data_IF_919526134301
#
_entry.id   IF_919526134301
#
_cell.length_a   1.000
_cell.length_b   1.000
_cell.length_c   1.000
_cell.angle_alpha   90.00
_cell.angle_beta   90.00
_cell.angle_gamma   90.00
#
_symmetry.space_group_name_H-M   'P 1'
#
loop_
_entity.id
_entity.type
_entity.pdbx_description
1 polymer ?
#
# COMPACT_ATOMS: atom_id res chain seq x y z
N UNK A 1 17.07 -3.20 -11.54
CA UNK A 1 18.05 -3.76 -9.90
C UNK A 1 18.41 -5.37 -10.09
N UNK A 2 19.78 -5.15 -9.59
CA UNK A 2 20.18 -6.82 -9.56
C UNK A 2 19.62 -6.54 -8.19
N UNK A 3 18.81 -8.21 -8.03
CA UNK A 3 18.25 -9.05 -6.74
C UNK A 3 18.44 -10.09 -6.39
N UNK A 4 19.24 -9.77 -5.10
CA UNK A 4 19.67 -11.20 -4.54
C UNK A 4 19.12 -11.79 -3.23
N UNK A 5 18.47 -13.10 -3.73
CA UNK A 5 17.44 -13.81 -2.94
C UNK A 5 18.32 -15.31 -2.14
N UNK A 6 17.71 -15.09 -0.78
CA UNK A 6 18.17 -16.57 -0.61
C UNK A 6 16.75 -17.25 -1.01
N UNK A 7 17.11 -18.55 -0.02
CA UNK A 7 16.22 -19.86 -0.46
C UNK A 7 15.80 -20.08 1.37
N UNK A 8 16.37 -20.30 1.94
CA UNK A 8 15.87 -20.97 3.34
C UNK A 8 14.99 -20.26 3.93
N UNK A 9 13.95 -20.40 4.29
CA UNK A 9 13.05 -19.40 4.71
C UNK A 9 13.10 -17.57 4.43
N UNK A 10 13.27 -17.97 3.10
CA UNK A 10 12.86 -16.53 1.74
C UNK A 10 11.73 -16.86 0.94
N UNK A 11 12.39 -17.94 0.23
CA UNK A 11 11.46 -19.03 -0.88
C UNK A 11 10.94 -20.18 -0.12
N UNK A 12 11.50 -20.82 0.52
CA UNK A 12 11.30 -21.66 1.02
C UNK A 12 10.68 -21.77 2.37
N UNK A 13 9.68 -22.54 2.86
CA UNK A 13 9.52 -23.36 4.53
C UNK A 13 10.38 -23.59 5.30
N UNK A 14 11.36 -23.08 5.18
CA UNK A 14 12.40 -24.62 5.64
C UNK A 14 12.37 -24.35 7.11
N UNK A 15 11.96 -23.42 7.83
CA UNK A 15 12.01 -23.60 9.85
C UNK A 15 10.91 -24.29 9.96
N UNK A 16 9.74 -24.33 8.99
CA UNK A 16 8.15 -24.93 9.54
C UNK A 16 8.68 -26.06 8.91
N UNK A 17 9.23 -26.92 8.33
CA UNK A 17 9.68 -28.25 8.06
C UNK A 17 10.33 -28.71 9.12
N UNK A 18 11.41 -28.02 9.52
CA UNK A 18 12.48 -28.42 10.59
C UNK A 18 11.76 -28.46 11.72
N UNK A 19 11.02 -27.72 12.20
CA UNK A 19 10.28 -27.14 13.76
C UNK A 19 9.63 -28.86 13.59
N UNK A 20 8.51 -29.26 12.59
CA UNK A 20 7.74 -30.14 12.42
C UNK A 20 8.57 -31.91 12.57
N UNK A 21 9.56 -31.80 12.11
CA UNK A 21 9.89 -32.89 11.95
C UNK A 21 11.40 -33.10 13.25
N UNK A 22 11.62 -31.88 13.87
CA UNK A 22 12.19 -31.88 15.28
C UNK A 22 11.30 -32.20 16.71
N UNK A 23 10.21 -31.36 16.19
CA UNK A 23 8.88 -31.88 17.40
C UNK A 23 8.76 -33.83 16.86
N UNK A 24 8.53 -34.23 16.03
CA UNK A 24 8.10 -35.16 15.59
C UNK A 24 9.38 -36.53 16.46
N UNK A 25 10.36 -36.12 15.87
CA UNK A 25 11.90 -36.48 16.46
C UNK A 25 12.00 -36.87 17.96
N UNK A 26 11.54 -35.33 18.61
CA UNK A 26 11.52 -35.23 20.16
C UNK A 26 10.54 -36.08 20.97
N UNK A 27 9.68 -36.25 20.26
CA UNK A 27 8.34 -36.56 20.95
C UNK A 27 9.18 -38.48 20.85
N UNK A 28 9.46 -38.90 19.77
CA UNK A 28 9.62 -40.31 19.56
C UNK A 28 10.54 -40.61 20.51
N UNK A 29 11.80 -39.65 20.99
CA UNK A 29 12.75 -40.04 22.18
C UNK A 29 12.29 -39.70 23.42
N UNK A 30 10.90 -39.44 23.57
CA UNK A 30 10.57 -38.96 25.28
C UNK A 30 11.26 -37.76 25.50
N UNK A 31 11.60 -36.79 24.20
CA UNK A 31 12.03 -35.36 24.55
C UNK A 31 11.23 -34.48 25.53
N UNK A 32 11.82 -33.28 25.79
CA UNK A 32 11.12 -32.30 27.03
C UNK A 32 10.35 -31.12 26.00
N UNK A 33 10.32 -31.60 24.47
CA UNK A 33 9.85 -30.51 23.69
C UNK A 33 10.45 -29.07 23.59
N UNK A 34 10.05 -28.30 23.12
CA UNK A 34 10.88 -26.52 22.74
C UNK A 34 10.69 -26.21 24.11
N UNK A 35 12.20 -26.01 24.51
CA UNK A 35 12.66 -25.26 26.05
C UNK A 35 12.78 -23.87 25.29
N UNK A 36 13.23 -23.52 24.22
CA UNK A 36 13.67 -21.87 23.93
C UNK A 36 12.54 -21.48 22.64
N UNK A 37 11.83 -20.48 22.85
CA UNK A 37 11.10 -20.36 21.57
C UNK A 37 11.45 -19.28 20.90
N UNK A 38 12.65 -18.63 21.16
CA UNK A 38 13.15 -17.45 20.49
C UNK A 38 14.29 -17.65 19.77
N UNK A 39 14.76 -19.07 19.73
CA UNK A 39 16.23 -19.11 19.34
C UNK A 39 15.99 -19.73 17.73
N UNK A 40 17.23 -20.17 17.24
CA UNK A 40 16.69 -20.81 15.55
C UNK A 40 16.85 -22.52 16.27
N UNK A 41 15.63 -23.12 15.27
CA UNK A 41 15.21 -24.47 15.46
C UNK A 41 16.13 -25.30 16.02
N UNK A 42 17.07 -25.59 15.71
CA UNK A 42 18.49 -26.56 16.18
C UNK A 42 18.93 -25.99 17.33
N UNK A 43 18.68 -24.98 18.43
CA UNK A 43 18.93 -24.62 19.21
C UNK A 43 17.66 -24.80 20.17
N UNK A 44 16.10 -25.30 19.71
CA UNK A 44 15.12 -24.74 20.49
C UNK A 44 14.61 -25.99 21.24
N UNK A 45 15.19 -26.99 21.34
CA UNK A 45 15.09 -28.82 21.82
C UNK A 45 16.40 -28.30 23.24
N UNK A 46 16.16 -29.07 24.42
CA UNK A 46 17.38 -29.63 24.62
C UNK A 46 17.85 -30.70 24.51
N UNK A 47 18.20 -30.65 23.36
CA UNK A 47 18.83 -32.12 22.53
C UNK A 47 20.69 -31.52 22.88
N UNK A 48 21.40 -32.55 23.57
CA UNK A 48 22.95 -32.54 23.18
C UNK A 48 23.14 -32.08 21.71
N UNK A 49 24.28 -31.20 21.52
CA UNK A 49 24.79 -30.38 20.61
C UNK A 49 25.10 -31.21 18.93
N UNK A 50 25.63 -32.44 19.49
CA UNK A 50 26.43 -33.19 18.22
C UNK A 50 25.39 -34.14 18.31
N UNK A 51 24.37 -34.73 19.25
CA UNK A 51 23.45 -35.51 18.41
C UNK A 51 22.50 -34.61 17.96
N UNK A 52 22.48 -33.44 18.06
CA UNK A 52 21.48 -32.34 17.24
C UNK A 52 22.17 -32.29 15.74
N UNK A 53 23.11 -32.01 15.68
CA UNK A 53 24.18 -32.08 14.68
C UNK A 53 23.94 -33.38 13.89
N UNK A 54 24.51 -34.30 14.58
CA UNK A 54 24.19 -35.36 13.58
C UNK A 54 22.82 -36.25 13.08
N UNK A 55 21.86 -35.94 14.01
CA UNK A 55 20.37 -36.01 13.21
C UNK A 55 19.95 -34.70 12.03
N UNK A 56 20.77 -33.55 12.38
CA UNK A 56 20.10 -32.67 10.99
C UNK A 56 21.26 -33.16 9.71
N UNK A 57 22.30 -33.57 9.82
CA UNK A 57 23.22 -33.93 9.08
C UNK A 57 23.12 -35.16 8.21
N UNK A 58 21.94 -36.18 9.18
CA UNK A 58 21.38 -37.35 8.46
C UNK A 58 20.45 -37.18 7.60
N UNK A 59 19.39 -36.06 8.06
CA UNK A 59 18.25 -36.27 7.88
C UNK A 59 17.83 -35.47 6.59
N UNK A 60 18.75 -34.27 6.58
CA UNK A 60 18.87 -32.89 5.85
C UNK A 60 18.13 -32.56 4.54
N UNK A 61 18.88 -33.68 4.02
CA UNK A 61 18.34 -34.37 2.45
C UNK A 61 16.89 -34.73 2.41
N UNK A 62 16.34 -35.37 3.23
CA UNK A 62 14.89 -35.98 3.73
C UNK A 62 14.19 -34.36 3.78
N UNK A 63 14.38 -33.73 4.60
CA UNK A 63 13.69 -32.40 5.18
C UNK A 63 13.76 -31.68 4.08
N UNK A 64 14.87 -31.50 3.41
CA UNK A 64 15.02 -30.75 1.35
C UNK A 64 13.97 -31.25 0.35
N UNK A 65 13.84 -32.60 1.20
CA UNK A 65 12.35 -32.71 0.32
C UNK A 65 11.16 -32.71 -0.12
N UNK A 66 10.60 -32.37 1.31
CA UNK A 66 9.60 -31.56 2.38
C UNK A 66 9.02 -30.28 2.00
N UNK A 67 10.05 -29.53 1.69
CA UNK A 67 10.71 -28.02 1.30
C UNK A 67 9.17 -27.63 0.10
N UNK A 68 8.29 -26.79 1.17
CA UNK A 68 7.13 -25.90 0.20
C UNK A 68 7.93 -24.40 -0.02
N UNK A 69 7.08 -23.52 -1.43
CA UNK A 69 7.64 -22.30 -1.88
C UNK A 69 6.34 -21.62 -0.30
N UNK A 70 7.42 -20.51 -0.32
CA UNK A 70 5.96 -19.37 1.06
C UNK A 70 5.62 -18.95 0.03
N UNK A 71 4.15 -18.79 0.31
CA UNK A 71 2.95 -17.59 -0.40
C UNK A 71 3.51 -16.84 -1.00
N UNK A 72 3.16 -16.82 -2.52
CA UNK A 72 3.12 -15.87 -3.65
C UNK A 72 4.51 -15.99 -3.69
N UNK A 73 5.41 -16.57 -3.37
CA UNK A 73 6.86 -16.02 -4.03
C UNK A 73 7.10 -16.38 -5.52
N UNK A 74 6.72 -17.38 -5.59
CA UNK A 74 7.27 -17.33 -7.11
C UNK A 74 6.28 -16.52 -8.24
N UNK A 75 4.73 -16.57 -7.86
CA UNK A 75 3.97 -14.96 -8.46
C UNK A 75 5.06 -13.82 -8.46
N UNK A 76 5.74 -13.16 -7.27
CA UNK A 76 6.32 -11.84 -7.37
C UNK A 76 7.43 -11.78 -7.83
N UNK A 77 8.20 -13.06 -7.73
CA UNK A 77 9.36 -13.23 -8.07
C UNK A 77 9.74 -13.25 -9.81
N UNK A 78 8.52 -13.48 -10.54
CA UNK A 78 8.00 -13.64 -11.66
C UNK A 78 7.72 -12.11 -12.05
N UNK A 79 6.57 -11.46 -11.39
CA UNK A 79 6.58 -9.98 -11.44
C UNK A 79 7.62 -9.14 -11.31
N UNK A 80 8.85 -9.31 -10.88
CA UNK A 80 10.61 -8.56 -9.70
C UNK A 80 10.88 -8.46 -12.00
N UNK A 81 10.63 -10.10 -11.83
CA UNK A 81 11.87 -10.46 -13.39
C UNK A 81 10.82 -9.86 -14.10
N UNK A 82 9.79 -9.66 -14.79
CA UNK A 82 8.51 -9.05 -15.46
C UNK A 82 9.22 -7.43 -15.84
N UNK A 83 9.50 -6.78 -14.72
CA UNK A 83 9.75 -5.60 -14.52
C UNK A 83 11.50 -4.74 -14.80
N UNK A 84 11.98 -6.33 -15.78
CA UNK A 84 13.26 -5.74 -15.79
C UNK A 84 14.20 -5.88 -15.09
N UNK A 85 13.86 -6.92 -13.70
CA UNK A 85 15.08 -7.11 -12.81
C UNK A 85 15.66 -8.17 -13.23
N UNK A 86 17.38 -8.41 -12.64
CA UNK A 86 18.18 -9.38 -13.16
C UNK A 86 18.20 -10.50 -11.49
N UNK A 87 17.42 -11.29 -11.39
CA UNK A 87 16.94 -12.29 -10.16
C UNK A 87 18.97 -13.18 -10.06
N UNK A 88 19.21 -12.99 -8.76
CA UNK A 88 20.18 -13.98 -8.51
C UNK A 88 19.79 -14.91 -7.00
N UNK A 89 19.76 -15.86 -7.22
CA UNK A 89 19.54 -16.75 -6.13
C UNK A 89 20.95 -17.06 -5.60
N UNK A 90 20.98 -16.89 -4.39
CA UNK A 90 22.32 -16.46 -3.57
C UNK A 90 22.06 -17.30 -1.98
N UNK A 91 22.56 -18.59 -1.97
CA UNK A 91 21.87 -19.44 -0.94
C UNK A 91 23.34 -20.48 -0.13
N UNK A 92 23.26 -20.68 1.30
CA UNK A 92 24.13 -21.15 2.02
C UNK A 92 23.93 -22.62 1.73
N UNK A 93 23.58 -23.28 0.99
CA UNK A 93 23.76 -24.78 0.81
C UNK A 93 24.71 -25.47 0.28
N UNK A 94 25.86 -24.38 0.13
CA UNK A 94 27.07 -25.20 -0.57
C UNK A 94 27.89 -25.61 1.19
N UNK A 95 27.74 -26.26 2.12
CA UNK A 95 28.20 -26.10 3.17
C UNK A 95 28.83 -27.98 3.53
N UNK A 96 28.32 -28.85 2.72
CA UNK A 96 28.80 -30.24 2.77
C UNK A 96 27.87 -31.18 3.43
N UNK A 97 26.69 -30.64 3.41
CA UNK A 97 25.66 -31.21 4.59
C UNK A 97 24.86 -31.64 3.33
N UNK A 98 24.61 -31.28 1.90
CA UNK A 98 23.77 -31.76 0.51
C UNK A 98 24.82 -32.59 -0.15
N UNK A 99 24.61 -34.01 -0.43
CA UNK A 99 25.44 -34.63 -1.30
C UNK A 99 24.89 -34.13 -2.89
N UNK A 100 24.33 -33.35 -3.43
CA UNK A 100 24.59 -32.60 -4.38
C UNK A 100 23.46 -31.31 -4.56
N UNK A 101 24.22 -30.12 -3.89
CA UNK A 101 23.47 -29.17 -3.25
C UNK A 101 23.18 -28.23 -4.96
N UNK A 102 23.53 -28.33 -5.87
CA UNK A 102 23.02 -27.16 -6.96
C UNK A 102 22.15 -28.03 -7.71
N UNK A 103 22.02 -29.40 -8.01
CA UNK A 103 20.60 -30.44 -8.50
C UNK A 103 19.65 -30.42 -7.37
N UNK A 104 19.92 -30.36 -6.70
CA UNK A 104 18.15 -30.47 -5.59
C UNK A 104 17.80 -28.89 -5.99
N UNK A 105 18.82 -28.09 -5.65
CA UNK A 105 18.35 -26.74 -5.60
C UNK A 105 17.48 -26.36 -7.18
N UNK A 106 18.26 -26.55 -8.09
CA UNK A 106 17.75 -26.46 -9.66
C UNK A 106 16.69 -27.21 -9.86
N UNK A 107 16.35 -28.43 -9.03
CA UNK A 107 15.20 -29.09 -9.49
C UNK A 107 14.15 -28.93 -8.49
N UNK A 108 14.21 -28.32 -7.60
CA UNK A 108 13.25 -27.50 -6.70
C UNK A 108 13.04 -25.97 -7.09
N UNK A 109 13.63 -24.90 -7.28
CA UNK A 109 13.33 -24.19 -7.90
C UNK A 109 12.15 -24.47 -9.54
N UNK A 110 13.19 -25.16 -10.40
CA UNK A 110 11.84 -25.68 -11.41
C UNK A 110 10.84 -26.38 -11.20
N UNK A 111 10.49 -26.87 -10.41
CA UNK A 111 8.93 -27.75 -9.46
C UNK A 111 8.19 -26.45 -9.04
N UNK A 112 8.73 -25.57 -8.69
CA UNK A 112 8.00 -24.42 -8.17
C UNK A 112 7.65 -23.51 -8.93
N UNK A 113 8.63 -23.37 -10.45
CA UNK A 113 8.42 -22.49 -11.58
C UNK A 113 9.07 -21.30 -10.83
N UNK A 114 10.21 -21.06 -10.10
CA UNK A 114 10.88 -19.69 -9.62
C UNK A 114 11.53 -19.25 -10.81
N UNK A 115 11.70 -18.00 -11.19
CA UNK A 115 12.40 -17.89 -12.49
C UNK A 115 13.49 -16.91 -11.57
N UNK A 116 14.86 -17.35 -12.38
CA UNK A 116 16.20 -16.62 -11.80
C UNK A 116 16.95 -16.72 -13.09
N UNK A 117 18.18 -15.72 -13.14
CA UNK A 117 18.82 -15.43 -14.04
C UNK A 117 20.62 -16.20 -13.56
N UNK A 118 20.69 -16.19 -12.03
CA UNK A 118 22.09 -16.65 -12.09
C UNK A 118 21.49 -16.96 -10.38
N UNK A 119 22.59 -18.28 -10.00
CA UNK A 119 22.36 -19.12 -8.76
C UNK A 119 23.65 -19.13 -8.22
N UNK A 120 23.72 -19.04 -7.41
CA UNK A 120 25.25 -19.11 -6.21
C UNK A 120 25.36 -20.00 -5.07
N UNK A 121 25.86 -20.91 -5.19
CA UNK A 121 25.42 -21.38 -3.23
C UNK A 121 26.77 -21.48 -3.26
N UNK A 122 26.80 -20.96 -1.34
CA UNK A 122 28.00 -20.46 -0.81
C UNK A 122 28.21 -21.39 0.46
N UNK A 123 29.33 -21.05 1.41
CA UNK A 123 29.38 -22.16 2.43
C UNK A 123 28.52 -20.76 3.49
N UNK A 124 27.11 -21.57 4.15
CA UNK A 124 26.27 -20.73 4.92
C UNK A 124 27.39 -20.62 5.77
N UNK A 125 27.89 -20.85 6.45
CA UNK A 125 29.33 -21.10 7.96
C UNK A 125 30.09 -19.78 7.91
N UNK A 126 30.09 -19.02 6.34
CA UNK A 126 31.30 -17.79 6.40
C UNK A 126 30.26 -16.90 6.13
N UNK A 127 29.86 -16.18 6.65
CA UNK A 127 29.23 -14.82 7.05
C UNK A 127 29.23 -14.13 5.24
N UNK A 128 30.76 -13.61 4.92
CA UNK A 128 30.97 -12.56 3.97
C UNK A 128 30.87 -13.63 2.30
N UNK A 129 30.56 -14.98 2.50
CA UNK A 129 30.46 -15.42 1.44
C UNK A 129 29.00 -15.01 -0.04
N UNK A 130 28.41 -14.65 0.70
CA UNK A 130 27.52 -14.13 0.20
C UNK A 130 27.53 -12.64 -0.12
N UNK A 131 28.23 -11.72 0.63
CA UNK A 131 28.58 -10.33 0.24
C UNK A 131 29.87 -10.26 -0.51
N UNK A 132 30.66 -11.15 -0.92
CA UNK A 132 31.26 -10.78 -1.76
C UNK A 132 30.41 -11.17 -3.35
N UNK A 133 29.89 -12.30 -3.28
CA UNK A 133 28.66 -12.37 -4.48
C UNK A 133 28.21 -11.04 -4.98
N UNK A 134 27.77 -10.51 -3.74
CA UNK A 134 26.54 -9.22 -4.23
C UNK A 134 27.70 -8.18 -4.60
N UNK A 135 28.86 -8.20 -4.32
CA UNK A 135 29.42 -7.05 -4.84
C UNK A 135 30.10 -6.88 -6.00
N UNK A 136 30.60 -8.84 -6.38
CA UNK A 136 31.39 -8.97 -7.36
C UNK A 136 30.06 -8.45 -8.76
N UNK A 137 28.70 -9.36 -8.35
CA UNK A 137 27.57 -8.52 -9.40
C UNK A 137 27.09 -7.43 -9.47
N UNK A 138 27.22 -6.84 -7.84
CA UNK A 138 26.70 -5.44 -8.14
C UNK A 138 25.31 -5.30 -7.88
N UNK A 139 24.83 -6.32 -6.78
CA UNK A 139 23.43 -6.38 -6.11
C UNK A 139 23.13 -5.23 -5.17
N UNK A 140 21.74 -4.46 -5.68
CA UNK A 140 21.45 -3.79 -4.71
C UNK A 140 21.14 -3.76 -4.09
N UNK A 141 20.32 -5.01 -3.94
CA UNK A 141 19.45 -5.19 -2.74
C UNK A 141 19.99 -6.67 -2.37
N UNK A 142 19.87 -7.04 -1.09
CA UNK A 142 19.76 -8.85 -1.12
C UNK A 142 18.59 -9.14 0.21
N UNK A 143 17.63 -10.13 -0.11
CA UNK A 143 16.56 -10.61 0.90
C UNK A 143 17.16 -11.41 1.38
N UNK A 144 17.30 -11.54 2.73
CA UNK A 144 17.84 -12.59 4.07
C UNK A 144 16.71 -12.79 4.96
N UNK A 145 16.76 -14.04 5.31
CA UNK A 145 16.24 -13.80 7.00
C UNK A 145 17.43 -14.05 8.29
N UNK A 146 18.30 -13.65 7.85
CA UNK A 146 19.64 -13.92 8.52
C UNK A 146 19.86 -12.30 9.23
N UNK A 147 20.17 -12.33 10.41
CA UNK A 147 20.18 -11.06 10.91
C UNK A 147 22.14 -10.78 10.70
N UNK A 148 23.18 -11.90 10.65
CA UNK A 148 24.40 -11.54 10.34
C UNK A 148 24.41 -11.31 9.37
N UNK A 149 23.55 -11.94 7.73
CA UNK A 149 24.30 -11.89 6.29
C UNK A 149 23.61 -10.16 6.19
N UNK A 150 22.37 -10.48 6.98
CA UNK A 150 21.84 -8.56 6.57
C UNK A 150 23.01 -7.87 7.03
N UNK A 151 23.31 -8.09 8.01
CA UNK A 151 24.75 -7.02 9.13
C UNK A 151 25.43 -6.94 8.20
N UNK A 152 26.47 -8.23 7.16
CA UNK A 152 27.40 -7.62 6.67
C UNK A 152 27.22 -7.07 5.54
N UNK A 153 26.24 -7.55 4.30
CA UNK A 153 25.23 -7.00 3.53
C UNK A 153 25.44 -5.64 3.25
N UNK A 154 24.74 -4.90 4.63
CA UNK A 154 24.42 -3.44 4.93
C UNK A 154 25.78 -2.80 5.40
N UNK A 155 27.13 -3.19 5.92
CA UNK A 155 28.25 -2.82 6.44
C UNK A 155 28.91 -2.76 5.43
N UNK A 156 28.79 -3.35 4.23
CA UNK A 156 29.48 -3.23 2.30
C UNK A 156 28.20 -2.73 2.02
N UNK A 157 27.27 -1.71 2.47
CA UNK A 157 27.06 -0.32 1.55
C UNK A 157 25.47 -0.59 0.29
N UNK A 158 24.95 -2.08 0.66
CA UNK A 158 24.36 -2.87 0.03
C UNK A 158 22.88 -2.98 0.53
N UNK A 159 21.74 -2.68 0.30
CA UNK A 159 20.61 -2.41 1.08
C UNK A 159 20.60 -3.80 1.17
N UNK A 160 19.86 -4.06 2.18
CA UNK A 160 19.01 -5.22 3.18
C UNK A 160 17.49 -5.79 3.37
N UNK A 161 17.10 -6.30 2.90
CA UNK A 161 15.58 -6.69 3.40
C UNK A 161 15.46 -7.93 4.08
N UNK A 162 15.39 -7.95 5.75
CA UNK A 162 15.22 -8.70 6.07
C UNK A 162 14.02 -9.37 6.04
N UNK A 163 13.74 -10.99 6.34
CA UNK A 163 12.97 -11.39 6.11
C UNK A 163 12.55 -11.69 7.32
N UNK A 164 10.99 -11.67 7.66
CA UNK A 164 10.53 -11.92 9.20
C UNK A 164 10.25 -13.39 9.56
N UNK A 165 11.13 -13.73 10.41
CA UNK A 165 10.99 -14.96 11.35
C UNK A 165 11.23 -14.79 13.03
N UNK A 166 10.41 -15.55 13.88
CA UNK A 166 10.33 -15.58 15.17
C UNK A 166 12.11 -15.50 15.91
N UNK A 167 13.02 -16.02 15.10
CA UNK A 167 14.38 -15.72 15.92
C UNK A 167 15.20 -14.54 15.24
N UNK A 168 14.71 -13.81 14.74
CA UNK A 168 14.74 -12.66 14.11
C UNK A 168 14.35 -11.44 14.57
N UNK A 169 13.28 -11.20 15.56
CA UNK A 169 12.63 -10.18 16.06
C UNK A 169 13.02 -9.90 17.45
N UNK A 170 14.54 -9.75 17.48
CA UNK A 170 15.35 -9.30 18.39
C UNK A 170 15.69 -7.78 18.16
N UNK A 171 15.52 -7.31 16.79
CA UNK A 171 15.92 -6.14 16.03
C UNK A 171 15.59 -5.39 15.51
N UNK A 172 15.53 -3.87 15.71
CA UNK A 172 15.07 -3.15 14.83
C UNK A 172 15.72 -2.40 13.66
N UNK A 173 16.85 -2.96 13.57
CA UNK A 173 18.44 -2.36 12.83
C UNK A 173 17.95 -2.61 11.08
N UNK A 174 17.21 -3.45 10.84
CA UNK A 174 16.98 -3.79 9.83
C UNK A 174 15.55 -3.24 8.59
N UNK A 175 15.70 -3.25 7.43
CA UNK A 175 14.47 -2.78 6.37
C UNK A 175 13.64 -4.17 6.82
N UNK A 176 12.54 -4.38 7.48
CA UNK A 176 11.66 -5.82 7.86
C UNK A 176 10.87 -5.96 6.78
N UNK A 177 10.61 -7.02 6.20
CA UNK A 177 9.51 -7.41 5.59
C UNK A 177 8.73 -8.70 5.75
N UNK A 178 7.50 -9.11 6.13
CA UNK A 178 6.43 -9.87 6.16
C UNK A 178 5.76 -10.95 5.12
N UNK A 179 6.08 -10.67 4.01
CA UNK A 179 5.44 -11.26 2.88
C UNK A 179 6.45 -10.91 1.17
N UNK A 180 6.15 -11.88 0.42
CA UNK A 180 6.59 -11.40 -0.80
C UNK A 180 5.75 -10.04 -1.42
N UNK A 181 4.67 -9.95 -0.99
CA UNK A 181 3.82 -9.13 -1.41
C UNK A 181 4.74 -7.77 -0.99
N UNK A 182 4.59 -7.40 0.61
CA UNK A 182 5.87 -6.78 0.72
C UNK A 182 6.97 -6.32 0.07
N UNK A 183 7.48 -7.39 -0.50
CA UNK A 183 8.68 -7.32 -0.69
C UNK A 183 8.58 -7.07 -2.47
N UNK A 184 7.78 -7.09 -3.11
CA UNK A 184 7.34 -6.96 -4.33
C UNK A 184 7.17 -5.33 -4.31
N UNK A 185 5.92 -4.68 -2.77
CA UNK A 185 6.26 -3.62 -3.22
C UNK A 185 7.51 -2.02 -2.54
N UNK A 186 7.70 -3.00 -2.11
CA UNK A 186 9.25 -2.12 -2.04
C UNK A 186 10.12 -2.15 -3.15
N UNK A 187 10.26 -2.98 -4.22
CA UNK A 187 11.52 -3.60 -5.00
C UNK A 187 10.65 -3.05 -6.39
N UNK A 188 9.06 -3.00 -6.45
CA UNK A 188 8.98 -2.52 -7.88
C UNK A 188 8.76 -1.45 -8.32
N UNK A 189 9.27 -1.10 -9.67
CA UNK A 189 8.88 0.11 -9.91
C UNK A 189 7.66 0.44 -11.03
N UNK A 190 6.94 -0.34 -10.67
CA UNK A 190 5.87 -0.34 -11.76
C UNK A 190 4.97 0.89 -10.28
N UNK A 191 4.63 2.49 -10.48
CA UNK A 191 4.13 2.91 -9.84
C UNK A 191 2.24 2.88 -10.39
N UNK A 192 1.44 2.82 -9.27
CA UNK A 192 0.59 2.91 -9.03
C UNK A 192 -0.38 4.02 -10.38
N UNK A 193 -1.06 3.74 -11.42
CA UNK A 193 -1.71 5.28 -11.60
C UNK A 193 -2.84 5.53 -10.90
N UNK A 194 -2.76 6.46 -10.89
CA UNK A 194 -3.65 6.96 -10.14
C UNK A 194 -4.60 8.57 -10.39
N UNK A 195 -6.02 8.63 -10.65
CA UNK A 195 -6.20 10.82 -10.36
C UNK A 195 -7.08 10.54 -9.48
N UNK A 196 -6.46 12.39 -8.76
CA UNK A 196 -7.23 12.45 -8.23
C UNK A 196 -8.49 13.60 -8.13
N UNK A 197 -9.78 13.12 -7.89
CA UNK A 197 -10.84 14.39 -7.97
C UNK A 197 -11.03 14.40 -6.71
N UNK A 198 -11.06 16.07 -6.64
CA UNK A 198 -10.90 16.85 -5.40
C UNK A 198 -11.46 18.42 -5.32
N UNK A 199 -11.81 19.02 -4.49
CA UNK A 199 -12.37 20.21 -4.48
C UNK A 199 -11.54 21.33 -3.19
N UNK A 200 -10.34 20.83 -3.69
CA UNK A 200 -9.44 21.41 -3.07
C UNK A 200 -9.84 22.39 -2.30
N UNK A 201 -10.38 23.59 -2.54
CA UNK A 201 -10.72 24.82 -1.65
C UNK A 201 -11.79 25.02 -0.97
N UNK A 202 -12.72 24.16 -0.82
CA UNK A 202 -13.80 23.95 -0.31
C UNK A 202 -13.53 23.84 1.16
N UNK A 203 -13.02 23.00 1.93
CA UNK A 203 -12.34 22.79 3.34
C UNK A 203 -10.73 22.92 3.37
N UNK A 204 -9.79 22.41 4.71
CA UNK A 204 -8.47 22.52 4.50
C UNK A 204 -8.00 20.99 4.24
N UNK A 205 -8.52 19.51 4.25
CA UNK A 205 -7.69 18.97 4.33
C UNK A 205 -7.79 17.88 2.89
N UNK A 206 -7.96 18.89 1.82
CA UNK A 206 -7.82 18.22 0.52
C UNK A 206 -6.29 18.62 0.32
N UNK A 207 -5.81 19.97 0.93
CA UNK A 207 -4.87 20.74 0.65
C UNK A 207 -3.40 19.31 1.28
N UNK A 208 -3.76 18.99 2.89
CA UNK A 208 -2.91 17.97 2.92
C UNK A 208 -2.95 16.54 1.98
N UNK A 209 -4.35 16.04 1.80
CA UNK A 209 -4.36 14.70 0.59
C UNK A 209 -3.60 15.24 -0.71
N UNK A 210 -3.61 16.37 -1.23
CA UNK A 210 -3.06 16.37 -2.25
C UNK A 210 -1.39 16.97 -2.44
N UNK A 211 -1.33 17.22 -1.09
CA UNK A 211 0.54 17.34 -0.91
C UNK A 211 0.88 15.76 -0.50
N UNK A 212 -0.08 15.02 -0.03
CA UNK A 212 0.56 13.70 0.81
C UNK A 212 0.79 13.19 -0.87
N UNK A 213 0.12 12.85 -1.15
CA UNK A 213 -0.07 12.21 -2.91
C UNK A 213 0.77 12.42 -3.56
N UNK A 214 1.71 13.66 -4.14
CA UNK A 214 2.33 14.07 -4.37
C UNK A 214 3.41 14.14 -4.04
N UNK A 215 4.13 13.78 -2.48
CA UNK A 215 4.74 13.72 -1.64
C UNK A 215 5.14 12.06 -1.89
N UNK A 216 4.22 11.12 -2.05
CA UNK A 216 3.95 10.02 -2.51
C UNK A 216 4.48 8.96 -4.35
N UNK A 217 4.74 9.90 -5.07
CA UNK A 217 4.88 9.71 -6.44
C UNK A 217 6.04 9.08 -6.65
N UNK A 218 6.82 8.11 -5.15
CA UNK A 218 7.43 7.11 -5.60
C UNK A 218 6.59 5.76 -5.46
N UNK A 219 5.60 6.08 -5.20
CA UNK A 219 4.78 4.58 -5.32
C UNK A 219 3.34 5.03 -6.33
N UNK A 220 3.04 6.46 -6.62
CA UNK A 220 1.67 6.73 -7.57
C UNK A 220 2.63 7.20 -8.82
N UNK A 221 2.47 6.48 -10.11
CA UNK A 221 2.28 7.95 -11.23
C UNK A 221 0.43 8.39 -11.15
N UNK A 222 0.99 10.30 -10.81
CA UNK A 222 -0.33 10.85 -10.69
C UNK A 222 -0.69 11.16 -12.03
N UNK A 223 -1.46 10.29 -12.91
CA UNK A 223 -1.80 10.68 -14.26
C UNK A 223 -2.48 11.89 -14.34
N UNK A 224 -3.49 12.23 -13.50
CA UNK A 224 -3.97 13.88 -13.58
C UNK A 224 -4.74 13.91 -12.07
N UNK A 225 -4.73 15.57 -12.03
CA UNK A 225 -5.67 16.17 -10.61
C UNK A 225 -6.76 16.74 -11.50
N UNK A 226 -8.36 16.12 -11.20
CA UNK A 226 -9.21 16.70 -11.68
C UNK A 226 -10.33 17.17 -10.27
N UNK A 227 -10.86 18.56 -10.61
CA UNK A 227 -11.40 19.51 -10.19
C UNK A 227 -13.11 18.96 -9.76
N UNK A 228 -13.24 18.09 -8.66
CA UNK A 228 -14.99 17.91 -8.62
C UNK A 228 -15.63 19.36 -8.03
N UNK A 229 -16.77 19.36 -8.53
CA UNK A 229 -17.63 20.53 -8.30
C UNK A 229 -18.22 20.68 -6.70
N UNK A 230 -17.83 21.66 -6.04
CA UNK A 230 -18.84 22.08 -5.11
C UNK A 230 -19.36 23.39 -5.08
N UNK A 231 -20.25 23.79 -4.15
CA UNK A 231 -20.85 25.02 -4.20
C UNK A 231 -21.03 24.96 -2.63
N UNK A 232 -21.20 26.73 -1.82
CA UNK A 232 -21.45 26.71 -0.41
C UNK A 232 -21.48 28.21 0.34
N UNK A 233 -22.93 27.28 0.50
CA UNK A 233 -24.25 28.44 1.10
C UNK A 233 -23.53 29.62 1.60
N UNK A 234 -23.16 29.19 2.62
CA UNK A 234 -22.34 29.83 3.86
C UNK A 234 -21.36 31.29 3.48
N UNK A 235 -20.60 30.45 2.26
CA UNK A 235 -20.08 31.95 2.04
C UNK A 235 -19.88 32.32 0.28
N UNK A 236 -21.20 31.72 0.28
CA UNK A 236 -21.85 32.50 -1.09
C UNK A 236 -21.21 32.00 -2.44
N UNK A 237 -20.70 31.17 -2.55
CA UNK A 237 -19.78 29.98 -3.23
C UNK A 237 -20.93 29.21 -4.23
N UNK A 238 -20.87 29.42 -5.45
CA UNK A 238 -21.24 28.90 -6.44
C UNK A 238 -20.36 27.77 -7.06
N UNK A 239 -21.27 26.91 -7.64
CA UNK A 239 -20.17 25.72 -7.99
C UNK A 239 -19.06 26.30 -8.98
N UNK A 240 -19.14 26.55 -9.70
CA UNK A 240 -18.51 27.10 -10.69
C UNK A 240 -17.46 28.39 -10.39
N UNK A 241 -18.11 29.17 -9.04
CA UNK A 241 -16.75 29.67 -8.88
C UNK A 241 -15.70 28.94 -7.51
N UNK A 242 -16.37 27.70 -7.20
CA UNK A 242 -16.00 26.96 -6.30
C UNK A 242 -14.94 26.31 -7.32
N UNK A 243 -15.00 25.79 -8.63
CA UNK A 243 -13.85 25.20 -9.68
C UNK A 243 -13.09 26.14 -9.99
N UNK A 244 -13.38 27.18 -10.27
CA UNK A 244 -12.09 28.24 -10.28
C UNK A 244 -10.91 28.37 -8.97
N UNK A 245 -11.31 28.34 -7.58
CA UNK A 245 -10.71 28.20 -6.38
C UNK A 245 -10.11 27.57 -6.25
N UNK A 246 -10.70 25.90 -6.47
CA UNK A 246 -10.31 25.00 -6.14
C UNK A 246 -8.81 24.76 -7.82
N UNK A 247 -9.29 25.16 -8.51
CA UNK A 247 -8.52 24.75 -9.51
C UNK A 247 -6.56 25.73 -9.14
N UNK A 248 -7.21 26.98 -9.12
CA UNK A 248 -6.07 27.74 -8.65
C UNK A 248 -5.09 27.23 -7.40
N UNK A 249 -6.11 26.62 -6.38
CA UNK A 249 -5.49 26.28 -5.05
C UNK A 249 -4.74 24.79 -5.49
N UNK A 250 -5.01 24.29 -6.37
CA UNK A 250 -3.98 23.31 -6.66
C UNK A 250 -2.74 23.39 -7.36
N UNK A 251 -3.33 24.19 -8.43
CA UNK A 251 -1.76 25.09 -9.01
C UNK A 251 -0.67 25.68 -8.09
N UNK A 252 -1.11 26.04 -6.78
CA UNK A 252 -0.59 27.05 -5.77
C UNK A 252 0.00 26.00 -5.34
N UNK A 253 -0.71 25.05 -4.77
CA UNK A 253 0.35 23.82 -3.53
C UNK A 253 0.94 22.79 -4.89
N UNK A 254 0.52 22.76 -5.94
CA UNK A 254 1.55 21.92 -6.53
C UNK A 254 3.00 22.94 -7.06
N UNK A 255 2.63 24.17 -6.93
CA UNK A 255 4.30 24.81 -7.30
C UNK A 255 5.02 25.01 -5.88
N UNK A 256 4.40 24.78 -4.72
CA UNK A 256 5.00 24.44 -3.64
C UNK A 256 6.15 23.24 -3.55
N UNK A 257 5.66 22.30 -4.49
CA UNK A 257 5.57 21.17 -4.39
C UNK A 257 7.36 20.71 -5.17
N UNK A 258 6.80 21.42 -6.38
CA UNK A 258 7.78 21.73 -7.73
C UNK A 258 7.18 20.39 -8.53
N UNK A 259 6.11 20.05 -8.20
CA UNK A 259 5.34 19.33 -9.08
C UNK A 259 4.71 19.66 -10.32
N UNK A 260 5.20 19.31 -12.13
CA UNK A 260 4.91 19.73 -13.15
C UNK A 260 3.00 19.60 -13.37
N UNK A 261 2.27 20.69 -13.83
CA UNK A 261 1.39 20.42 -13.65
C UNK A 261 0.64 20.48 -15.55
N UNK A 262 1.43 20.73 -16.38
CA UNK A 262 1.55 20.55 -17.80
C UNK A 262 0.58 19.34 -17.91
N UNK A 263 -0.89 19.08 -18.06
CA UNK A 263 -1.20 18.15 -18.93
C UNK A 263 -1.61 17.14 -17.72
N UNK A 264 -1.88 17.99 -16.65
CA UNK A 264 -2.48 17.26 -15.13
C UNK A 264 -3.46 17.72 -14.46
N UNK A 265 -3.52 18.72 -14.39
CA UNK A 265 -4.72 19.58 -14.23
C UNK A 265 -5.76 20.04 -14.92
N UNK A 266 -6.88 19.68 -14.43
CA UNK A 266 -7.94 19.24 -15.10
C UNK A 266 -9.64 19.79 -14.76
N UNK A 267 -9.83 21.13 -15.11
CA UNK A 267 -11.35 21.25 -14.67
C UNK A 267 -12.24 20.47 -14.66
N UNK A 268 -13.28 19.99 -14.00
CA UNK A 268 -14.23 18.88 -14.19
C UNK A 268 -15.38 20.26 -14.45
N UNK A 269 -16.68 19.26 -14.20
CA UNK A 269 -18.64 19.88 -14.14
C UNK A 269 -18.61 21.47 -13.33
N UNK A 270 -19.15 21.97 -14.19
CA UNK A 270 -19.33 22.99 -13.79
C UNK A 270 -20.71 23.27 -12.88
N UNK A 271 -21.45 22.32 -13.00
CA UNK A 271 -22.74 21.94 -11.81
C UNK A 271 -22.87 20.44 -12.04
N UNK A 272 -23.72 20.09 -10.86
CA UNK A 272 -24.18 18.85 -10.33
C UNK A 272 -24.94 17.50 -11.63
N UNK A 273 -24.66 16.78 -11.44
CA UNK A 273 -25.00 15.89 -12.32
C UNK A 273 -26.31 16.21 -13.51
N UNK A 274 -27.24 16.30 -11.90
CA UNK A 274 -28.78 16.78 -12.69
C UNK A 274 -28.85 17.71 -13.54
N UNK A 275 -27.94 19.02 -13.56
CA UNK A 275 -27.65 19.96 -14.65
C UNK A 275 -26.81 20.30 -15.64
N UNK A 276 -25.89 18.90 -15.74
CA UNK A 276 -25.43 18.94 -16.89
C UNK A 276 -26.42 18.42 -18.19
N UNK A 277 -26.07 19.04 -18.96
CA UNK A 277 -26.98 18.84 -20.44
C UNK A 277 -25.66 18.36 -20.88
N UNK A 278 -24.20 18.35 -21.15
CA UNK A 278 -23.61 18.29 -21.85
C UNK A 278 -22.00 17.80 -20.89
N UNK A 279 -21.46 16.47 -21.13
CA UNK A 279 -20.92 15.38 -20.36
C UNK A 279 -19.73 15.73 -20.57
N UNK A 280 -19.19 16.73 -21.45
CA UNK A 280 -18.01 16.98 -22.09
C UNK A 280 -16.86 18.57 -21.45
N UNK A 281 -16.69 17.93 -20.40
CA UNK A 281 -15.74 18.44 -19.98
C UNK A 281 -14.09 17.75 -20.03
N UNK A 282 -13.03 18.97 -19.25
CA UNK A 282 -12.00 18.19 -19.77
C UNK A 282 -11.04 17.00 -18.52
N UNK A 283 -11.65 17.48 -17.64
CA UNK A 283 -11.95 15.99 -16.04
C UNK A 283 -12.47 15.21 -17.24
N UNK A 284 -13.65 15.15 -17.28
CA UNK A 284 -14.20 13.98 -17.69
C UNK A 284 -13.72 13.03 -19.06
N UNK A 285 -12.81 13.63 -20.05
CA UNK A 285 -12.52 13.28 -20.78
C UNK A 285 -11.42 12.90 -20.36
N UNK A 286 -10.46 13.44 -19.69
CA UNK A 286 -9.14 12.80 -19.10
C UNK A 286 -8.42 11.73 -18.26
N UNK A 287 -10.09 11.66 -17.29
CA UNK A 287 -10.18 10.28 -16.37
C UNK A 287 -10.79 8.89 -17.90
N UNK A 288 -11.83 9.10 -18.44
CA UNK A 288 -11.89 8.60 -20.12
C UNK A 288 -10.26 7.86 -20.41
N UNK A 289 -9.72 8.67 -21.16
CA UNK A 289 -8.72 8.65 -21.84
C UNK A 289 -7.25 8.03 -20.99
N UNK A 290 -7.03 8.14 -19.54
CA UNK A 290 -6.39 7.71 -18.34
C UNK A 290 -6.49 6.02 -18.84
N UNK A 291 -7.99 5.88 -18.13
CA UNK A 291 -8.89 4.53 -17.82
C UNK A 291 -8.66 3.65 -19.02
N UNK A 292 -8.69 4.28 -20.52
CA UNK A 292 -8.32 3.54 -21.99
C UNK A 292 -7.46 3.39 -21.93
N UNK A 293 -6.20 3.82 -21.84
CA UNK A 293 -4.37 3.80 -22.19
C UNK A 293 -4.58 2.66 -21.09
N UNK A 294 -4.46 2.74 -19.98
CA UNK A 294 -3.93 1.71 -18.98
C UNK A 294 -4.84 0.50 -18.73
N UNK A 295 -4.35 -0.87 -17.92
CA UNK A 295 -4.99 -2.13 -17.86
C UNK A 295 -5.45 -1.56 -16.57
N UNK A 296 -5.24 -0.62 -15.58
CA UNK A 296 -5.97 -0.34 -14.21
C UNK A 296 -5.43 1.06 -14.07
N UNK A 297 -6.39 2.04 -13.62
CA UNK A 297 -6.49 3.18 -13.10
C UNK A 297 -7.18 3.15 -11.74
N UNK A 298 -6.54 4.12 -10.80
CA UNK A 298 -7.29 4.34 -9.56
C UNK A 298 -7.87 5.72 -9.56
N UNK A 299 -8.96 5.67 -8.93
CA UNK A 299 -9.86 6.94 -9.15
C UNK A 299 -10.02 7.37 -7.51
N UNK A 300 -8.94 8.59 -7.04
CA UNK A 300 -9.08 8.77 -5.76
C UNK A 300 -9.77 9.96 -5.42
N UNK A 301 -11.06 9.56 -5.19
CA UNK A 301 -12.55 10.69 -5.21
C UNK A 301 -12.37 11.57 -3.76
N UNK A 302 -12.16 12.10 -3.23
CA UNK A 302 -11.99 13.07 -1.98
C UNK A 302 -13.14 14.71 -2.30
N UNK A 303 -14.27 14.63 -3.14
CA UNK A 303 -14.98 15.87 -3.57
C UNK A 303 -16.46 14.77 -3.78
N UNK A 304 -17.57 15.80 -4.61
CA UNK A 304 -18.43 15.20 -5.09
C UNK A 304 -18.12 14.53 -6.05
N UNK A 305 -18.69 13.66 -6.37
CA UNK A 305 -18.77 12.36 -7.21
C UNK A 305 -18.76 12.36 -8.02
N UNK A 306 -19.07 13.48 -8.93
CA UNK A 306 -19.89 14.00 -10.09
C UNK A 306 -19.00 14.06 -11.63
N UNK A 307 -18.02 14.12 -11.32
CA UNK A 307 -16.68 13.84 -12.84
C UNK A 307 -16.73 12.64 -12.98
N UNK A 308 -16.46 11.99 -12.01
CA UNK A 308 -16.52 10.24 -11.95
C UNK A 308 -17.82 9.02 -12.48
N UNK A 309 -18.95 9.71 -12.13
CA UNK A 309 -20.59 9.71 -12.46
C UNK A 309 -20.79 10.03 -14.48
N UNK A 310 -20.22 10.98 -14.40
CA UNK A 310 -20.23 11.64 -15.68
C UNK A 310 -19.42 10.69 -16.81
N UNK A 311 -18.17 10.52 -16.07
CA UNK A 311 -17.17 9.79 -17.09
C UNK A 311 -17.67 8.01 -17.54
N UNK A 312 -18.08 7.54 -16.32
CA UNK A 312 -19.29 6.46 -16.25
C UNK A 312 -20.28 6.27 -17.38
N UNK A 313 -20.94 7.08 -17.27
CA UNK A 313 -22.21 7.70 -17.62
C UNK A 313 -21.53 7.50 -19.43
N UNK A 314 -20.83 8.35 -19.71
CA UNK A 314 -19.92 9.22 -21.25
C UNK A 314 -19.46 7.41 -21.71
N UNK A 315 -18.48 7.03 -21.63
CA UNK A 315 -17.84 5.53 -21.48
C UNK A 315 -18.04 4.74 -21.00
N UNK A 316 -18.92 3.54 -20.40
CA UNK A 316 -19.59 2.73 -19.73
C UNK A 316 -18.10 1.57 -19.95
N UNK A 317 -17.22 1.74 -21.14
CA UNK A 317 -16.27 0.29 -20.92
C UNK A 317 -14.99 0.81 -20.33
N UNK A 318 -14.95 1.83 -19.40
CA UNK A 318 -14.04 2.13 -18.04
C UNK A 318 -13.93 1.63 -17.25
N UNK A 319 -15.44 1.02 -16.38
CA UNK A 319 -15.80 0.40 -15.25
C UNK A 319 -14.80 -0.89 -14.78
N UNK A 320 -14.49 -1.34 -16.01
CA UNK A 320 -13.82 -3.15 -15.45
C UNK A 320 -12.04 -2.54 -15.61
N UNK A 321 -11.69 -1.41 -16.00
CA UNK A 321 -10.14 -0.69 -16.24
C UNK A 321 -10.50 0.37 -14.82
N UNK A 322 -10.78 0.69 -14.31
CA UNK A 322 -10.83 1.61 -13.41
C UNK A 322 -11.38 1.08 -11.47
N UNK A 323 -10.75 0.97 -10.36
CA UNK A 323 -11.57 0.89 -9.37
C UNK A 323 -11.16 2.32 -8.35
N UNK A 324 -12.54 2.81 -7.95
CA UNK A 324 -13.05 4.04 -6.90
C UNK A 324 -12.34 3.92 -5.47
N UNK A 325 -11.77 5.12 -5.37
CA UNK A 325 -11.54 4.92 -3.64
C UNK A 325 -12.09 6.29 -3.25
N UNK A 326 -13.22 6.24 -2.84
CA UNK A 326 -14.06 7.24 -2.11
C UNK A 326 -14.09 7.76 -0.72
N UNK A 327 -13.79 8.81 -0.45
CA UNK A 327 -14.09 9.46 0.59
C UNK A 327 -15.57 9.81 0.40
N UNK A 328 -16.55 9.29 1.53
CA UNK A 328 -18.16 9.55 0.93
C UNK A 328 -19.32 8.66 1.70
N UNK A 329 -20.13 9.45 2.12
CA UNK A 329 -21.40 8.98 3.09
C UNK A 329 -20.70 8.58 4.48
N UNK A 330 -21.47 8.07 5.32
CA UNK A 330 -21.05 8.03 6.54
C UNK A 330 -21.56 6.07 7.14
N UNK A 331 -20.86 5.92 8.22
CA UNK A 331 -20.84 4.23 8.76
C UNK A 331 -22.45 3.86 7.78
N UNK A 332 -22.58 2.34 7.81
CA UNK A 332 -23.86 1.55 7.66
C UNK A 332 -25.25 1.84 8.22
N UNK A 333 -24.80 1.70 9.29
CA UNK A 333 -25.84 2.23 10.15
C UNK A 333 -26.36 3.70 10.89
N UNK A 334 -25.66 4.55 10.36
CA UNK A 334 -25.54 5.88 10.58
C UNK A 334 -27.07 6.51 10.04
N UNK A 335 -27.72 7.47 10.84
CA UNK A 335 -29.15 8.04 10.21
C UNK A 335 -29.40 8.35 8.93
N UNK A 336 -28.28 9.33 8.71
CA UNK A 336 -28.30 9.25 7.21
C UNK A 336 -26.52 9.38 6.32
N UNK A 337 -26.19 9.77 5.24
CA UNK A 337 -25.17 9.88 4.29
C UNK A 337 -25.08 11.40 4.06
N UNK A 338 -25.54 12.52 4.91
CA UNK A 338 -25.47 13.94 4.29
C UNK A 338 -24.40 13.98 4.53
N UNK A 339 -23.07 13.48 4.71
CA UNK A 339 -21.61 14.04 4.87
C UNK A 339 -21.49 15.34 3.33
N UNK A 340 -20.46 15.80 3.56
CA UNK A 340 -20.40 16.92 2.34
C UNK A 340 -20.36 16.64 1.25
N UNK A 341 -19.51 15.58 0.78
CA UNK A 341 -19.08 15.23 -0.36
C UNK A 341 -20.09 13.91 -1.31
N UNK A 342 -20.92 13.21 -0.17
CA UNK A 342 -22.25 12.77 -0.71
C UNK A 342 -23.68 13.55 -1.08
N UNK A 343 -23.95 14.69 -0.11
CA UNK A 343 -24.65 15.48 -0.38
C UNK A 343 -24.81 16.68 -1.57
N UNK A 344 -23.46 16.69 -1.56
CA UNK A 344 -23.25 17.84 -3.13
C UNK A 344 -23.58 17.09 -4.21
N UNK A 345 -23.77 15.74 -4.91
CA UNK A 345 -24.67 15.52 -5.73
C UNK A 345 -25.07 13.76 -5.47
N UNK A 346 -26.09 13.13 -4.61
CA UNK A 346 -26.31 12.50 -4.29
C UNK A 346 -27.12 11.63 -6.20
N UNK A 347 -27.53 11.84 -6.31
CA UNK A 347 -27.86 11.59 -8.13
C UNK A 347 -26.77 10.95 -8.95
N UNK A 348 -25.37 11.33 -8.96
CA UNK A 348 -24.08 11.00 -9.24
C UNK A 348 -23.29 10.11 -8.02
N UNK A 349 -23.85 10.12 -7.15
CA UNK A 349 -23.55 8.89 -6.44
C UNK A 349 -24.20 7.34 -6.30
N UNK A 350 -25.80 7.66 -6.70
CA UNK A 350 -26.45 6.24 -7.10
C UNK A 350 -25.76 5.81 -8.75
N UNK A 351 -25.56 6.73 -9.36
CA UNK A 351 -25.34 6.40 -10.84
C UNK A 351 -23.93 5.49 -10.42
N UNK A 352 -23.26 5.96 -9.47
CA UNK A 352 -21.79 5.20 -9.75
C UNK A 352 -22.32 3.79 -8.89
N UNK A 353 -22.79 3.69 -8.11
CA UNK A 353 -22.94 2.62 -7.21
C UNK A 353 -23.86 1.61 -8.13
N UNK A 354 -24.48 2.40 -9.30
CA UNK A 354 -25.75 1.11 -9.88
C UNK A 354 -24.70 0.88 -11.06
N UNK A 355 -23.55 1.13 -11.21
CA UNK A 355 -22.69 1.05 -12.52
C UNK A 355 -21.73 -0.22 -12.15
N UNK A 356 -21.89 -0.94 -11.30
CA UNK A 356 -20.87 -2.29 -10.71
C UNK A 356 -19.47 -1.74 -10.95
N UNK A 357 -18.82 -0.92 -11.00
CA UNK A 357 -17.42 -0.58 -10.54
C UNK A 357 -16.94 -1.28 -9.38
N UNK A 358 -15.69 -1.38 -9.44
CA UNK A 358 -15.08 -1.58 -8.39
C UNK A 358 -14.78 -0.73 -7.10
N UNK A 359 -15.55 -0.70 -6.46
CA UNK A 359 -15.53 0.93 -5.52
C UNK A 359 -14.91 0.25 -3.85
N UNK A 360 -14.02 0.68 -3.02
CA UNK A 360 -13.93 1.26 -1.73
C UNK A 360 -14.58 2.27 -1.31
N UNK A 361 -15.27 2.36 -0.07
CA UNK A 361 -15.73 3.19 0.63
C UNK A 361 -15.17 3.43 1.95
N UNK A 362 -14.63 4.56 1.94
CA UNK A 362 -14.42 5.26 3.23
C UNK A 362 -15.20 6.26 3.91
N UNK A 363 -16.24 5.76 4.76
CA UNK A 363 -17.45 6.56 6.07
C UNK A 363 -16.40 7.49 6.30
N UNK A 364 -17.30 8.77 6.98
CA UNK A 364 -17.15 9.75 7.44
C UNK A 364 -16.71 9.72 8.94
N UNK A 365 -18.38 9.39 9.03
CA UNK A 365 -19.09 9.29 10.54
C UNK A 365 -18.30 8.22 11.14
N UNK A 366 -17.79 7.88 12.35
CA UNK A 366 -17.37 6.95 13.14
C UNK A 366 -16.19 6.01 12.66
N UNK A 367 -15.68 6.32 11.32
CA UNK A 367 -14.59 5.61 10.86
C UNK A 367 -13.25 7.32 10.68
N UNK A 368 -13.86 7.68 9.56
CA UNK A 368 -12.89 8.52 8.98
C UNK A 368 -12.70 10.05 10.08
N UNK A 369 -13.55 9.61 11.01
CA UNK A 369 -13.71 10.44 11.79
C UNK A 369 -12.63 10.85 13.14
N UNK A 370 -11.79 9.39 13.39
CA UNK A 370 -10.97 9.74 14.39
C UNK A 370 -9.91 9.81 13.48
N UNK A 371 -9.60 10.14 12.69
CA UNK A 371 -8.06 11.22 12.04
C UNK A 371 -8.13 12.77 12.68
N UNK A 372 -9.01 12.62 13.71
CA UNK A 372 -9.03 13.95 14.80
C UNK A 372 -7.11 14.50 15.09
N UNK A 373 -7.22 15.81 14.91
CA UNK A 373 -5.87 15.82 15.11
C UNK A 373 -5.95 17.56 15.82
N UNK A 374 -5.27 17.58 17.26
CA UNK A 374 -5.14 19.31 17.31
C UNK A 374 -4.22 19.97 16.87
N UNK A 375 -4.05 21.61 16.82
CA UNK A 375 -3.39 22.43 16.14
C UNK A 375 -1.95 22.10 16.47
N UNK A 376 -1.70 21.63 18.13
CA UNK A 376 -0.73 21.63 18.54
C UNK A 376 0.39 20.41 18.19
N UNK A 377 -0.30 19.37 18.19
CA UNK A 377 0.64 18.20 17.67
C UNK A 377 0.61 18.57 16.24
N UNK A 378 0.00 18.87 15.35
CA UNK A 378 0.19 19.74 14.34
C UNK A 378 1.33 20.32 13.79
N UNK A 379 1.43 21.23 14.45
CA UNK A 379 2.84 22.23 14.70
C UNK A 379 3.81 21.89 15.67
N UNK A 380 3.72 20.97 16.14
CA UNK A 380 5.13 19.85 16.65
C UNK A 380 5.56 18.95 15.72
N UNK A 381 4.84 18.75 14.33
CA UNK A 381 5.48 17.78 13.57
C UNK A 381 5.60 18.23 12.27
N UNK A 382 5.23 19.39 11.95
CA UNK A 382 5.38 19.85 10.47
C UNK A 382 6.27 21.03 10.52
N UNK A 383 7.00 21.17 9.92
CA UNK A 383 8.60 22.19 10.07
C UNK A 383 7.61 23.39 9.40
N UNK A 384 7.44 24.67 10.00
CA UNK A 384 6.97 25.80 9.18
C UNK A 384 7.90 26.80 8.76
N UNK A 385 9.28 26.39 8.89
CA UNK A 385 10.26 27.16 7.96
C UNK A 385 9.73 26.88 6.36
N UNK A 386 9.13 25.83 6.30
CA UNK A 386 8.78 25.20 4.51
C UNK A 386 6.96 25.94 4.33
N UNK A 387 7.20 27.30 3.56
CA UNK A 387 6.11 27.52 2.82
C UNK A 387 4.59 26.44 3.12
N UNK A 388 4.54 25.72 1.91
CA UNK A 388 3.75 24.36 2.27
C UNK A 388 3.30 24.30 3.95
N UNK A 389 4.26 24.28 4.54
CA UNK A 389 3.82 23.37 6.09
C UNK A 389 3.26 24.60 6.92
N UNK A 390 3.73 25.87 6.72
CA UNK A 390 3.22 26.85 6.58
C UNK A 390 1.85 27.37 6.27
N UNK A 391 1.46 26.92 5.44
CA UNK A 391 -0.11 27.58 5.02
C UNK A 391 -0.79 26.48 5.10
N UNK A 392 -0.40 25.30 5.11
CA UNK A 392 -1.43 24.39 5.50
C UNK A 392 -1.54 24.33 7.28
N UNK A 393 -0.78 25.10 8.13
CA UNK A 393 -1.02 24.76 9.87
C UNK A 393 -2.07 26.22 9.39
N UNK A 394 -1.41 27.35 8.71
CA UNK A 394 -2.50 28.76 8.69
C UNK A 394 -3.52 27.99 8.10
N UNK A 395 -4.10 27.12 7.34
CA UNK A 395 -5.36 26.57 6.83
C UNK A 395 -6.15 25.99 7.92
N UNK A 396 -5.35 24.94 8.36
CA UNK A 396 -6.12 24.27 9.18
C UNK A 396 -6.43 25.02 11.04
N UNK A 397 -5.63 26.06 11.08
CA UNK A 397 -6.09 26.57 12.35
C UNK A 397 -7.38 27.76 12.02
N UNK A 398 -7.41 28.47 10.99
CA UNK A 398 -8.68 29.20 10.56
C UNK A 398 -8.60 29.08 9.05
N UNK A 399 -9.66 28.07 8.42
CA UNK A 399 -10.01 27.99 6.87
C UNK A 399 -10.76 29.11 6.27
N UNK A 400 -10.88 30.09 6.96
CA UNK A 400 -11.91 31.06 6.79
C UNK A 400 -13.57 30.97 6.72
N UNK A 401 -13.80 29.50 7.06
CA UNK A 401 -15.22 29.50 6.93
C UNK A 401 -15.53 28.96 8.36
N UNK A 402 -15.08 27.87 9.01
CA UNK A 402 -15.40 27.27 10.31
C UNK A 402 -14.88 28.05 11.51
N UNK A 403 -13.94 29.27 11.03
CA UNK A 403 -13.45 30.20 11.97
C UNK A 403 -12.09 29.69 12.51
N UNK A 404 -11.51 30.03 14.08
CA UNK A 404 -10.63 29.44 14.45
C UNK A 404 -10.83 28.58 15.23
N UNK A 405 -10.10 27.17 15.04
CA UNK A 405 -10.26 25.92 15.30
C UNK A 405 -9.22 25.49 15.94
N UNK A 406 -9.05 24.58 17.07
CA UNK A 406 -7.61 24.12 17.43
C UNK A 406 -7.87 22.48 17.48
N UNK A 407 -8.60 22.14 17.06
CA UNK A 407 -8.80 20.57 16.70
C UNK A 407 -9.73 20.47 15.21
N UNK A 408 -9.08 19.61 14.18
CA UNK A 408 -9.90 19.34 12.72
C UNK A 408 -9.94 17.59 12.77
N UNK A 409 -10.29 17.27 11.77
CA UNK A 409 -10.19 16.09 11.19
C UNK A 409 -10.28 16.01 10.47
N UNK A 410 -8.59 16.14 9.48
CA UNK A 410 -8.00 15.83 8.15
C UNK A 410 -8.38 14.79 7.39
N UNK A 411 -9.87 14.55 7.02
CA UNK A 411 -10.51 13.52 6.36
C UNK A 411 -9.68 12.67 4.85
N UNK A 412 -9.59 13.49 3.93
CA UNK A 412 -8.96 13.30 2.74
C UNK A 412 -7.49 12.63 2.48
N UNK A 413 -6.88 12.74 3.68
CA UNK A 413 -5.80 11.56 3.90
C UNK A 413 -5.90 10.65 3.73
N UNK A 414 -7.30 9.74 4.26
CA UNK A 414 -7.91 9.10 4.36
C UNK A 414 -7.97 7.92 2.74
N UNK A 415 -8.05 8.48 1.56
CA UNK A 415 -7.77 8.07 0.62
C UNK A 415 -6.41 7.80 0.34
N UNK A 416 -5.49 8.16 0.25
CA UNK A 416 -4.17 8.63 0.10
C UNK A 416 -3.16 6.93 0.93
N UNK A 417 -3.87 7.65 2.43
CA UNK A 417 -3.20 6.24 3.08
C UNK A 417 -3.85 5.23 2.58
N UNK A 418 -4.93 4.62 2.49
CA UNK A 418 -5.43 3.39 1.70
C UNK A 418 -5.00 3.32 0.81
N UNK A 419 -4.16 3.78 0.03
CA UNK A 419 -3.82 3.73 -1.85
C UNK A 419 -2.07 3.03 -1.44
N UNK A 420 -1.69 3.49 -0.25
CA UNK A 420 -0.33 3.50 0.39
C UNK A 420 -0.05 2.00 1.29
N UNK A 421 -1.02 2.07 2.11
CA UNK A 421 -1.01 0.87 2.92
C UNK A 421 -2.34 0.33 3.51
N UNK A 422 -2.72 -0.90 3.09
CA UNK A 422 -4.41 -1.01 2.93
C UNK A 422 -4.55 -1.94 4.46
N UNK A 423 -3.23 -2.13 5.23
CA UNK A 423 -3.14 -2.86 6.23
C UNK A 423 -3.35 -1.80 7.38
N UNK A 424 -3.23 -0.60 7.29
CA UNK A 424 -3.88 0.01 8.05
C UNK A 424 -5.57 0.52 8.52
N UNK A 425 -6.09 -0.32 7.39
CA UNK A 425 -7.39 -0.07 7.33
C UNK A 425 -7.93 -1.31 8.03
N UNK A 426 -9.00 -1.83 8.60
CA UNK A 426 -10.17 -2.96 8.73
C UNK A 426 -11.03 -2.43 7.79
N UNK A 427 -11.56 -3.48 6.78
CA UNK A 427 -12.66 -3.56 5.60
C UNK A 427 -13.71 -5.06 5.36
N UNK A 428 -14.46 -4.45 5.06
CA UNK A 428 -15.60 -5.67 4.93
C UNK A 428 -16.38 -5.26 3.33
N UNK A 429 -16.02 -6.78 2.76
CA UNK A 429 -17.33 -6.49 1.83
C UNK A 429 -18.99 -6.91 2.16
N UNK A 430 -19.34 -6.10 1.27
CA UNK A 430 -20.44 -5.78 1.35
C UNK A 430 -21.66 -6.04 0.16
N UNK A 431 -22.75 -6.16 0.45
CA UNK A 431 -23.72 -5.89 -1.00
C UNK A 431 -23.51 -4.54 -1.09
N UNK A 432 -23.47 -3.93 -2.27
CA UNK A 432 -23.22 -2.80 -2.80
C UNK A 432 -24.85 -1.57 -1.97
N UNK A 433 -25.29 -0.78 -1.30
CA UNK A 433 -26.34 -0.90 -0.97
C UNK A 433 -26.72 0.47 -1.93
N UNK A 434 -28.17 0.41 -1.84
CA UNK A 434 -29.64 1.44 -2.43
C UNK A 434 -29.54 2.98 -1.80
N UNK A 435 -29.73 3.97 -2.42
CA UNK A 435 -29.93 5.44 -1.60
C UNK A 435 -31.37 5.30 -1.45
N UNK A 436 -31.27 5.76 -0.03
CA UNK A 436 -33.06 5.64 0.42
C UNK A 436 -33.68 7.39 0.31
N UNK A 437 -34.78 7.56 0.35
CA UNK A 437 -35.52 9.08 -0.18
C UNK A 437 -34.70 9.92 1.07
N UNK A 438 -34.66 9.07 2.17
CA UNK A 438 -33.82 10.08 3.57
C UNK A 438 -32.38 10.06 3.19
N UNK A 439 -31.87 9.55 2.24
CA UNK A 439 -30.18 9.31 2.13
C UNK A 439 -29.77 8.17 2.77
N UNK A 440 -30.37 7.47 3.75
CA UNK A 440 -29.43 6.36 4.13
C UNK A 440 -29.49 5.23 3.16
N UNK A 441 -28.40 4.38 3.81
CA UNK A 441 -28.19 3.21 3.28
C UNK A 441 -29.42 1.77 3.27
N UNK A 442 -29.53 1.41 2.33
CA UNK A 442 -30.52 -0.04 2.17
C UNK A 442 -29.68 -0.72 1.54
N UNK A 443 -29.05 -2.38 2.48
CA UNK A 443 -28.79 -3.40 2.09
C UNK A 443 -29.99 -4.40 1.55
N UNK A 444 -29.20 -4.78 -0.36
CA UNK A 444 -30.15 -6.07 -0.20
C UNK A 444 -29.04 -6.62 -0.45
N UNK A 445 -29.46 -8.18 -0.69
CA UNK A 445 -28.60 -9.20 -1.25
C UNK A 445 -28.09 -9.51 -2.94
N UNK A 446 -28.55 -8.58 -3.50
CA UNK A 446 -28.87 -9.11 -4.84
C UNK A 446 -27.83 -8.15 -5.61
N UNK A 447 -27.18 -6.96 -4.92
CA UNK A 447 -26.34 -6.22 -5.74
C UNK A 447 -25.22 -6.76 -5.84
N UNK A 448 -24.10 -6.34 -6.68
CA UNK A 448 -22.52 -7.04 -6.19
C UNK A 448 -21.83 -6.27 -5.09
N UNK A 449 -20.62 -6.52 -5.24
CA UNK A 449 -19.63 -6.45 -3.53
C UNK A 449 -19.10 -5.12 -3.92
N UNK A 450 -19.15 -4.51 -2.83
CA UNK A 450 -18.50 -3.24 -2.92
C UNK A 450 -17.28 -3.55 -1.44
N UNK A 451 -16.40 -2.63 -1.28
CA UNK A 451 -15.45 -2.77 -0.37
C UNK A 451 -16.11 -1.56 0.83
N UNK A 452 -15.63 -1.75 1.94
CA UNK A 452 -16.42 -0.63 2.85
C UNK A 452 -15.32 -0.90 4.21
N UNK A 453 -14.77 0.15 4.33
CA UNK A 453 -13.40 0.73 5.44
C UNK A 453 -14.49 1.20 6.92
N UNK A 454 -14.23 0.18 7.83
CA UNK A 454 -14.68 0.00 9.34
C UNK A 454 -14.41 0.64 10.45
N UNK A 455 -12.61 0.74 10.08
CA UNK A 455 -12.30 1.29 11.14
C UNK A 455 -10.20 1.82 10.24
N UNK A 456 -9.96 2.38 10.95
CA UNK A 456 -7.82 3.04 10.77
C UNK A 456 -7.05 3.51 11.60
N UNK A 457 -5.69 2.76 11.35
CA UNK A 457 -4.77 3.14 12.62
C UNK A 457 -4.42 4.66 12.16
N UNK A 458 -5.46 5.86 12.67
CA UNK A 458 -5.07 7.30 13.31
C UNK A 458 -3.15 7.30 13.45
N UNK A 459 -2.58 6.59 14.37
CA UNK A 459 -0.99 7.32 14.50
C UNK A 459 -0.29 6.49 13.08
N UNK A 460 -0.72 5.48 12.57
CA UNK A 460 0.59 4.92 11.31
C UNK A 460 0.23 5.89 10.19
N UNK A 461 -1.02 6.66 10.03
CA UNK A 461 -1.74 7.10 9.09
C UNK A 461 -0.77 8.53 9.03
N UNK A 462 -0.81 9.37 10.52
CA UNK A 462 -0.32 10.67 10.61
C UNK A 462 1.31 10.59 10.79
N UNK A 463 1.74 9.11 11.24
CA UNK A 463 3.16 9.41 11.19
C UNK A 463 3.75 9.17 9.58
N UNK A 464 3.21 8.14 8.63
CA UNK A 464 3.85 8.48 7.44
C UNK A 464 4.04 9.64 6.70
N UNK A 465 2.25 10.60 7.09
CA UNK A 465 1.76 11.51 6.76
C UNK A 465 3.07 12.73 6.81
N UNK A 466 3.49 12.93 7.83
CA UNK A 466 4.14 13.42 8.66
C UNK A 466 5.94 13.22 7.93
N UNK A 467 6.30 11.84 8.22
CA UNK A 467 7.08 11.75 7.54
C UNK A 467 7.44 11.88 5.90
N UNK A 468 6.25 11.83 5.10
CA UNK A 468 6.83 12.38 3.52
C UNK A 468 6.34 13.77 3.49
N UNK A 469 5.74 14.87 4.74
CA UNK A 469 5.76 16.27 4.43
C UNK A 469 7.36 16.73 5.02
N UNK A 470 8.19 16.17 5.53
CA UNK A 470 9.05 16.19 5.58
C UNK A 470 9.29 17.10 7.20
N UNK A 471 9.29 16.68 7.81
CA UNK A 471 9.63 16.82 9.42
C UNK A 471 11.55 16.79 9.36
#
# INVERSE_FOLDING_TARGET
>A
MHIGIDIDNVLSNFSDVLLNEYKKHDNAINGKGIVHQDLYIRDMFNWDKEYEKNFYKENIEYFASLFEPIEECSKYVKLLKEEGNTIYIISGRDNGEYSNPYKMTIDWLKKYDIVYDKLFLVDAYNSHSKTEICLEYNIDVMIDDSKRICKDIKDNGIRALLMDTPYNRDTNEFERVNSWKEIYNKLSHKKINVILDTDTYNECDDQFALAYLIKSQDMFNIEAITVAPYSHTKRDVKVIDGQELSYNEILKICNWLNFDTIDKVFKGSMDYIQNVYDENNDAVNKIIEVALKNDKTYILGIGAITNIALAIKKEPKIIDRIEIIWLGGNEIEYKDNLEYNFKQDIEAVKIVLDSTVKMTILPCKNVVSDLRIDIAELKSKLDNRKELNKYLIERFYNDGYHGIQETRVIWDISVIAYMINKNWFETEKISCPNIKEDSSYELTDNRHSITFVTKLDRDRIYEDLFKKLGV
#
